data_IF_093190018425
#
_entry.id   IF_093190018425
#
_cell.length_a   1.000
_cell.length_b   1.000
_cell.length_c   1.000
_cell.angle_alpha   90.00
_cell.angle_beta   90.00
_cell.angle_gamma   90.00
#
_symmetry.space_group_name_H-M   'P 1'
#
loop_
_entity.id
_entity.type
_entity.pdbx_description
1 polymer ?
#
# COMPACT_ATOMS: atom_id res chain seq x y z
N UNK A 1 -16.15 -22.97 -16.72
CA UNK A 1 -15.77 -22.87 -16.35
C UNK A 1 -15.55 -22.49 -16.18
N UNK A 2 -15.28 -22.24 -15.59
CA UNK A 2 -14.48 -21.80 -15.44
C UNK A 2 -14.01 -20.87 -15.13
N UNK A 3 -13.78 -21.20 -14.63
CA UNK A 3 -13.73 -20.57 -14.49
C UNK A 3 -13.06 -19.58 -13.94
N UNK A 4 -13.39 -19.49 -14.74
CA UNK A 4 -12.59 -19.34 -14.39
C UNK A 4 -12.78 -18.21 -13.50
N UNK A 5 -12.84 -18.17 -13.57
CA UNK A 5 -12.29 -17.21 -12.49
C UNK A 5 -11.92 -16.96 -11.99
N UNK A 6 -12.15 -17.05 -11.84
CA UNK A 6 -11.01 -16.88 -11.08
C UNK A 6 -10.61 -16.75 -10.75
N UNK A 7 -9.90 -16.95 -11.57
CA UNK A 7 -8.95 -16.38 -11.91
C UNK A 7 -8.79 -15.31 -11.81
N UNK A 8 -9.34 -14.58 -11.91
CA UNK A 8 -9.61 -13.82 -11.35
C UNK A 8 -9.05 -12.79 -10.85
N UNK A 9 -8.92 -13.07 -9.99
CA UNK A 9 -7.62 -12.80 -9.07
C UNK A 9 -6.22 -12.98 -9.59
N UNK A 10 -6.18 -11.62 -9.83
CA UNK A 10 -4.86 -12.21 -10.69
C UNK A 10 -3.91 -12.86 -9.55
N UNK A 11 -3.51 -13.98 -10.71
CA UNK A 11 -2.35 -15.04 -9.69
C UNK A 11 -1.13 -14.16 -9.26
N UNK A 12 -0.78 -12.77 -9.61
CA UNK A 12 0.33 -12.26 -9.14
C UNK A 12 0.08 -11.26 -8.12
N UNK A 13 -1.08 -11.39 -7.39
CA UNK A 13 -1.94 -10.63 -6.01
C UNK A 13 -1.62 -10.99 -4.69
N UNK A 14 -0.87 -11.16 -4.58
CA UNK A 14 -0.19 -11.47 -2.67
C UNK A 14 -1.11 -10.52 -1.90
N UNK A 15 -0.80 -10.85 0.09
CA UNK A 15 -0.74 -10.09 1.04
C UNK A 15 0.37 -8.81 1.43
N UNK A 16 0.27 -8.06 1.74
CA UNK A 16 1.24 -7.42 2.63
C UNK A 16 0.15 -6.88 4.03
N UNK A 17 1.22 -6.61 5.05
CA UNK A 17 0.61 -5.83 5.98
C UNK A 17 0.36 -4.69 6.26
N UNK A 18 -0.27 -3.56 6.66
CA UNK A 18 -0.24 -2.32 6.63
C UNK A 18 -0.55 -1.65 8.08
N UNK A 19 0.77 -1.19 8.44
CA UNK A 19 0.36 -0.94 10.00
C UNK A 19 -0.25 0.62 10.32
N UNK A 20 -1.21 0.74 10.73
CA UNK A 20 -1.39 2.33 10.84
C UNK A 20 -1.87 2.62 12.55
N UNK A 21 -0.81 3.34 12.85
CA UNK A 21 -0.57 3.68 14.67
C UNK A 21 -1.53 2.71 15.41
N UNK A 22 -0.50 1.48 14.99
CA UNK A 22 -0.44 -0.22 15.87
C UNK A 22 -1.58 -0.62 15.35
N UNK A 23 -2.75 0.12 14.69
CA UNK A 23 -3.68 -1.38 14.34
C UNK A 23 -3.15 -1.79 12.73
N UNK A 24 -3.46 -3.52 12.47
CA UNK A 24 -3.01 -4.34 11.20
C UNK A 24 -3.77 -4.21 10.81
N UNK A 25 -3.93 -4.29 9.28
CA UNK A 25 -4.57 -4.71 8.41
C UNK A 25 -4.09 -5.52 7.14
N UNK A 26 -4.57 -6.50 6.57
CA UNK A 26 -3.78 -7.22 5.38
C UNK A 26 -4.51 -6.73 4.56
N UNK A 27 -3.55 -6.30 3.21
CA UNK A 27 -3.91 -5.97 1.58
C UNK A 27 -3.57 -6.84 0.61
N UNK A 28 -4.43 -6.88 -0.06
CA UNK A 28 -4.06 -7.57 -1.73
C UNK A 28 -3.46 -6.58 -2.39
N UNK A 29 -2.18 -6.79 -3.08
CA UNK A 29 -1.68 -6.42 -3.53
C UNK A 29 -1.19 -6.74 -5.25
N UNK A 30 -0.81 -6.30 -6.35
CA UNK A 30 -0.25 -6.39 -7.35
C UNK A 30 1.08 -6.01 -7.43
N UNK A 31 1.95 -6.53 -8.26
CA UNK A 31 3.53 -6.40 -8.39
C UNK A 31 3.58 -4.89 -9.57
N UNK A 32 2.50 -5.17 -10.22
CA UNK A 32 2.25 -4.25 -11.14
C UNK A 32 1.45 -2.79 -10.66
N UNK A 33 1.11 -2.95 -9.99
CA UNK A 33 -0.16 -2.02 -9.33
C UNK A 33 0.76 -0.68 -8.57
N UNK A 34 0.48 0.64 -8.72
CA UNK A 34 0.79 1.61 -8.49
C UNK A 34 1.02 1.66 -6.75
N UNK A 35 2.06 2.31 -6.57
CA UNK A 35 2.04 2.71 -4.34
C UNK A 35 1.04 3.91 -3.94
N UNK A 36 1.04 4.65 -4.69
CA UNK A 36 -0.52 6.06 -5.13
C UNK A 36 -1.63 4.80 -5.11
N UNK A 37 -1.70 3.71 -5.30
CA UNK A 37 -3.53 2.68 -5.60
C UNK A 37 -3.08 2.48 -4.03
N UNK A 38 -2.21 1.82 -3.77
CA UNK A 38 -1.61 0.90 -2.88
C UNK A 38 -2.38 1.64 -1.54
N UNK A 39 -1.74 2.73 -1.62
CA UNK A 39 -1.86 3.74 -0.40
C UNK A 39 -3.07 4.22 -0.28
N UNK A 40 -4.35 4.81 -1.37
CA UNK A 40 -5.48 4.70 -1.26
C UNK A 40 -6.15 3.53 -0.90
N UNK A 41 -6.07 2.82 -1.66
CA UNK A 41 -6.59 1.38 -0.75
C UNK A 41 -6.18 1.07 0.61
N UNK A 42 -5.31 1.07 1.15
CA UNK A 42 -5.02 1.41 2.76
C UNK A 42 -5.82 2.36 3.42
N UNK A 43 -5.84 3.28 2.84
CA UNK A 43 -6.42 4.80 3.39
C UNK A 43 -7.75 4.14 3.89
N UNK A 44 -8.61 3.77 2.52
CA UNK A 44 -10.06 3.67 2.53
C UNK A 44 -10.40 2.27 3.68
N UNK A 45 -9.06 1.44 3.51
CA UNK A 45 -9.51 0.26 4.44
C UNK A 45 -9.47 0.11 5.51
N UNK A 46 -8.88 1.36 6.20
CA UNK A 46 -8.47 2.23 7.69
C UNK A 46 -9.57 3.51 7.69
N UNK A 47 -10.31 3.51 6.57
CA UNK A 47 -11.52 4.70 6.95
C UNK A 47 -10.94 5.76 7.19
N UNK A 48 -9.82 6.11 7.07
CA UNK A 48 -9.41 7.68 6.91
C UNK A 48 -10.03 8.66 5.77
N UNK A 49 -10.10 9.35 6.20
CA UNK A 49 -11.18 10.46 5.83
C UNK A 49 -10.97 12.14 5.60
N UNK A 50 -9.56 12.19 6.72
CA UNK A 50 -8.89 13.46 6.71
C UNK A 50 -7.44 13.35 6.55
N UNK A 51 -6.90 14.30 5.56
CA UNK A 51 -5.56 14.47 5.77
C UNK A 51 -4.42 13.57 4.90
N UNK A 52 -5.75 12.99 4.41
CA UNK A 52 -5.09 11.80 2.94
C UNK A 52 -3.85 12.06 2.34
N UNK A 53 -4.35 13.38 1.76
CA UNK A 53 -2.97 13.66 0.70
C UNK A 53 -1.48 13.79 1.65
N UNK A 54 -1.55 13.97 2.75
CA UNK A 54 0.09 13.72 3.45
C UNK A 54 0.29 12.52 4.33
N UNK A 55 -0.37 11.64 3.89
CA UNK A 55 0.04 10.04 3.92
C UNK A 55 1.17 9.44 3.50
N UNK A 56 1.93 8.42 3.34
CA UNK A 56 2.62 8.10 3.01
C UNK A 56 2.47 6.64 3.45
N UNK A 57 3.16 5.38 2.15
CA UNK A 57 3.60 4.12 2.94
C UNK A 57 4.72 4.54 2.89
N UNK A 58 5.64 3.14 4.22
CA UNK A 58 7.00 3.46 4.80
C UNK A 58 7.24 2.13 4.71
N UNK A 59 8.02 1.17 4.62
CA UNK A 59 8.64 0.12 4.57
C UNK A 59 9.15 -0.22 5.84
N UNK A 60 9.52 -1.44 6.59
CA UNK A 60 9.60 -1.69 7.24
C UNK A 60 11.06 -1.68 7.99
N UNK A 61 11.74 -0.55 7.14
CA UNK A 61 13.04 0.20 7.64
C UNK A 61 12.62 1.16 8.25
N UNK A 62 11.74 1.45 7.60
CA UNK A 62 11.60 3.31 7.79
C UNK A 62 11.60 4.47 6.74
N UNK A 63 11.89 4.00 5.79
CA UNK A 63 12.07 4.63 3.79
C UNK A 63 10.95 4.75 3.65
N UNK A 64 9.91 5.80 3.45
CA UNK A 64 9.46 6.32 2.72
C UNK A 64 8.86 5.62 1.12
N UNK A 65 8.14 4.89 0.81
CA UNK A 65 7.93 4.50 -0.64
C UNK A 65 7.42 5.30 -1.66
N UNK A 66 7.96 5.73 -2.66
CA UNK A 66 7.34 6.34 -3.65
C UNK A 66 6.36 5.99 -4.36
N UNK A 67 5.41 7.32 -4.38
CA UNK A 67 3.72 6.90 -5.19
C UNK A 67 4.05 6.59 -6.56
N UNK A 68 4.92 7.15 -7.51
CA UNK A 68 4.81 6.93 -8.45
C UNK A 68 5.63 5.50 -9.13
N UNK A 69 6.21 4.64 -8.56
CA UNK A 69 6.62 3.26 -8.53
C UNK A 69 5.32 2.46 -8.04
N UNK A 70 6.00 1.64 -8.92
CA UNK A 70 5.10 -0.14 -9.31
C UNK A 70 5.43 -0.56 -8.09
N UNK A 71 4.54 -1.40 -7.20
CA UNK A 71 5.10 -2.34 -6.23
C UNK A 71 5.98 -2.93 -6.62
N UNK A 72 6.27 -3.49 -7.26
CA UNK A 72 7.37 -4.08 -7.75
C UNK A 72 8.79 -3.41 -7.83
N UNK A 73 8.83 -2.15 -8.68
CA UNK A 73 10.05 -1.42 -8.38
C UNK A 73 10.57 -0.80 -7.48
N UNK A 74 9.00 -0.50 -6.01
CA UNK A 74 9.71 -0.27 -4.77
C UNK A 74 9.62 -1.33 -3.49
N UNK A 75 9.93 -2.76 -4.33
CA UNK A 75 10.83 -4.13 -3.77
C UNK A 75 9.84 -4.17 -2.96
N UNK A 76 8.55 -3.94 -2.90
CA UNK A 76 7.59 -4.72 -1.58
C UNK A 76 7.19 -6.01 -2.40
N UNK A 77 7.27 -6.59 -1.26
CA UNK A 77 7.40 -8.62 -0.91
C UNK A 77 6.36 -9.31 -0.69
N UNK A 78 5.32 -10.12 -0.92
CA UNK A 78 4.52 -10.95 -0.02
C UNK A 78 5.19 -11.08 1.41
N UNK A 79 4.04 -10.76 1.88
CA UNK A 79 4.28 -11.08 3.86
C UNK A 79 5.16 -9.17 4.25
N UNK A 80 5.57 -8.79 3.39
CA UNK A 80 6.06 -7.30 3.66
C UNK A 80 4.91 -6.87 4.79
N UNK A 81 5.40 -6.20 5.42
CA UNK A 81 5.13 -4.83 6.19
C UNK A 81 5.09 -3.50 5.89
N UNK A 82 4.05 -2.95 5.95
CA UNK A 82 3.82 -1.52 5.40
C UNK A 82 3.86 -0.94 6.62
N UNK A 83 4.19 0.43 6.53
CA UNK A 83 3.75 1.24 7.39
C UNK A 83 2.86 2.52 6.97
N UNK A 84 1.50 2.92 7.17
CA UNK A 84 1.09 4.49 6.62
C UNK A 84 1.32 5.21 7.89
N UNK A 85 1.74 6.17 7.45
CA UNK A 85 2.12 7.66 8.22
C UNK A 85 2.51 9.08 7.57
N UNK A 86 2.20 9.80 8.38
CA UNK A 86 2.55 11.31 7.24
C UNK A 86 3.87 11.02 6.72
N UNK A 87 3.73 11.57 5.33
CA UNK A 87 4.60 11.88 4.77
C UNK A 87 5.63 12.87 5.09
N UNK A 88 7.23 12.35 5.02
CA UNK A 88 8.27 13.54 5.23
C UNK A 88 8.10 14.49 3.95
N UNK A 89 7.64 14.60 2.98
CA UNK A 89 7.70 15.27 2.05
C UNK A 89 6.19 15.70 1.49
N UNK A 90 5.46 15.42 1.66
CA UNK A 90 4.15 15.49 0.97
C UNK A 90 3.51 16.79 2.04
N UNK A 91 3.65 16.49 3.18
CA UNK A 91 2.67 17.66 3.45
C UNK A 91 3.44 18.91 4.06
N UNK A 92 4.56 19.38 3.28
CA UNK A 92 4.80 20.15 3.38
C UNK A 92 4.21 21.83 3.76
N UNK A 93 4.46 21.66 3.92
CA UNK A 93 4.73 22.37 4.39
C UNK A 93 4.77 23.35 3.80
N UNK A 94 4.77 23.62 4.24
CA UNK A 94 5.15 24.34 4.17
C UNK A 94 4.73 24.65 4.38
#
# INVERSE_FOLDING_TARGET
MQDQSIEQSAPNQFLVKIDYNGLMKHLSISPHERVQSVLERAENEFQITQNRHTLALFNASGVEVTDTQSVKEAGIKPGDELLLRPSRIKGGNR
#
